data_IF_717355827752
#
_entry.id   IF_717355827752
#
_cell.length_a   1.000
_cell.length_b   1.000
_cell.length_c   1.000
_cell.angle_alpha   90.00
_cell.angle_beta   90.00
_cell.angle_gamma   90.00
#
_symmetry.space_group_name_H-M   'P 1'
#
loop_
_entity.id
_entity.type
_entity.pdbx_description
1 polymer ?
#
# COMPACT_ATOMS: atom_id res chain seq x y z
N UNK A 1 13.38 -0.98 -22.52
CA UNK A 1 12.22 0.28 -22.45
C UNK A 1 11.26 -0.20 -21.73
N UNK A 2 10.45 -1.20 -21.81
CA UNK A 2 9.52 -1.68 -20.91
C UNK A 2 9.85 -1.10 -19.32
N UNK A 3 10.47 -1.61 -18.63
CA UNK A 3 11.42 -1.28 -17.57
C UNK A 3 11.62 0.16 -17.13
N UNK A 4 11.92 0.86 -17.74
CA UNK A 4 12.04 2.37 -18.01
C UNK A 4 10.75 3.16 -18.06
N UNK A 5 9.50 2.58 -18.69
CA UNK A 5 8.42 3.14 -18.68
C UNK A 5 7.77 2.92 -17.17
N UNK A 6 7.94 1.54 -16.99
CA UNK A 6 7.05 1.25 -15.63
C UNK A 6 7.99 2.10 -14.31
N UNK A 7 8.92 2.39 -14.22
CA UNK A 7 9.55 3.02 -13.56
C UNK A 7 9.34 3.96 -13.14
N UNK A 8 8.36 4.74 -13.92
CA UNK A 8 7.55 6.31 -13.83
C UNK A 8 5.84 6.24 -13.04
N UNK A 9 5.51 7.27 -12.70
CA UNK A 9 4.13 7.45 -11.75
C UNK A 9 4.37 8.15 -10.66
N UNK A 10 3.29 7.89 -10.06
CA UNK A 10 3.43 8.59 -8.51
C UNK A 10 4.46 8.10 -7.44
N UNK A 11 4.98 9.17 -6.88
CA UNK A 11 5.73 8.78 -5.53
C UNK A 11 5.43 8.41 -4.35
N UNK A 12 4.22 8.89 -3.63
CA UNK A 12 3.87 9.09 -2.67
C UNK A 12 2.65 8.14 -2.19
N UNK A 13 2.60 6.94 -1.41
CA UNK A 13 1.55 6.12 -1.26
C UNK A 13 0.33 7.17 -1.17
N UNK A 14 -0.87 7.01 -1.63
CA UNK A 14 -2.09 7.53 -1.19
C UNK A 14 -2.82 7.06 -0.26
N UNK A 15 -3.83 7.61 0.07
CA UNK A 15 -4.97 7.33 0.88
C UNK A 15 -5.87 6.34 1.16
N UNK A 16 -6.47 6.00 1.56
CA UNK A 16 -7.07 4.67 1.58
C UNK A 16 -8.71 5.14 1.32
N UNK A 17 -8.85 6.27 0.95
CA UNK A 17 -10.20 6.95 0.83
C UNK A 17 -11.30 7.59 -0.40
N UNK A 18 -9.76 7.57 -1.82
CA UNK A 18 -10.32 8.13 -2.71
C UNK A 18 -9.96 7.11 -4.03
N UNK A 19 -10.93 6.59 -4.62
CA UNK A 19 -11.35 5.51 -6.04
C UNK A 19 -10.09 5.90 -7.03
N UNK A 20 -9.52 7.44 -6.71
CA UNK A 20 -8.94 7.69 -8.28
C UNK A 20 -7.27 7.56 -8.09
N UNK A 21 -7.01 7.09 -6.70
CA UNK A 21 -5.52 7.13 -6.43
C UNK A 21 -4.93 5.89 -6.85
N UNK A 22 -3.67 6.07 -7.60
CA UNK A 22 -3.06 5.34 -7.82
C UNK A 22 -3.00 4.22 -6.82
N UNK A 23 -2.88 2.76 -6.95
CA UNK A 23 -3.06 1.48 -6.27
C UNK A 23 -1.34 1.84 -5.86
N UNK A 24 -1.66 1.52 -4.70
CA UNK A 24 0.12 1.53 -4.04
C UNK A 24 0.88 0.46 -4.80
N UNK A 25 0.92 -0.62 -4.80
CA UNK A 25 1.18 -1.63 -5.57
C UNK A 25 2.04 -0.97 -6.97
N UNK A 26 1.65 -0.08 -7.66
CA UNK A 26 2.33 0.79 -8.47
C UNK A 26 3.64 0.79 -7.92
N UNK A 27 3.71 1.41 -6.63
CA UNK A 27 5.25 2.10 -6.52
C UNK A 27 5.99 0.72 -6.16
N UNK A 28 5.56 -0.44 -5.72
CA UNK A 28 6.30 -1.61 -5.26
C UNK A 28 6.32 -1.87 -6.95
N UNK A 29 5.76 -2.07 -8.37
CA UNK A 29 6.32 -2.19 -9.29
C UNK A 29 7.69 -1.74 -9.87
N UNK A 30 7.51 -0.09 -9.47
CA UNK A 30 8.22 0.85 -10.11
C UNK A 30 9.76 0.40 -9.31
N UNK A 31 9.77 0.45 -7.93
CA UNK A 31 10.59 -0.16 -7.56
C UNK A 31 11.60 -1.01 -7.81
N UNK A 32 11.03 -2.84 -8.42
CA UNK A 32 11.30 -3.84 -9.16
C UNK A 32 11.53 -3.33 -10.46
N UNK A 33 11.41 -2.38 -11.01
CA UNK A 33 11.48 -1.93 -12.38
C UNK A 33 12.98 -1.40 -12.35
N UNK A 34 13.35 -0.76 -11.07
CA UNK A 34 14.35 0.46 -11.15
C UNK A 34 15.47 -0.35 -10.65
N UNK A 35 15.21 -1.90 -10.19
CA UNK A 35 15.99 -2.59 -9.49
C UNK A 35 16.34 -3.32 -10.99
N UNK A 36 15.62 -3.59 -11.83
CA UNK A 36 16.05 -4.47 -13.10
C UNK A 36 16.76 -3.71 -13.91
N UNK A 37 16.69 -2.09 -14.02
CA UNK A 37 17.30 -1.10 -14.63
C UNK A 37 18.79 -1.18 -13.94
N UNK A 38 19.07 -1.49 -12.72
CA UNK A 38 20.30 -1.92 -12.41
C UNK A 38 20.62 -0.12 -11.19
N UNK A 39 19.28 -0.02 -10.69
CA UNK A 39 18.84 0.74 -9.99
C UNK A 39 19.17 1.19 -8.63
N UNK A 40 19.30 -0.02 -7.70
CA UNK A 40 19.00 -0.28 -6.44
C UNK A 40 19.04 0.72 -5.30
N UNK A 41 19.26 2.05 -5.21
CA UNK A 41 18.78 3.18 -4.36
C UNK A 41 18.00 3.77 -4.95
N UNK A 42 17.40 3.78 -5.93
CA UNK A 42 16.34 4.37 -6.71
C UNK A 42 14.89 3.65 -6.24
N UNK A 43 15.56 2.34 -6.12
CA UNK A 43 14.38 0.98 -6.01
C UNK A 43 13.97 1.10 -4.08
N UNK A 44 15.32 1.05 -3.66
CA UNK A 44 15.14 1.07 -2.32
C UNK A 44 14.03 2.50 -1.41
N UNK A 45 14.46 3.50 -2.26
CA UNK A 45 13.81 4.82 -2.00
C UNK A 45 11.99 4.56 -2.08
N UNK A 46 11.87 3.79 -3.16
CA UNK A 46 10.36 3.59 -2.97
C UNK A 46 9.84 2.75 -2.42
N UNK A 47 10.51 1.76 -2.02
CA UNK A 47 10.24 0.97 -0.58
C UNK A 47 10.19 1.41 0.66
N UNK A 48 11.60 2.06 0.63
CA UNK A 48 10.65 3.22 2.16
C UNK A 48 9.82 4.05 2.34
N UNK A 49 9.44 4.48 1.05
CA UNK A 49 7.97 5.31 1.12
C UNK A 49 6.98 4.52 1.26
N UNK A 50 6.69 3.30 1.33
CA UNK A 50 5.67 2.73 1.47
C UNK A 50 5.71 1.98 3.31
N UNK A 51 7.21 1.94 3.72
CA UNK A 51 7.10 1.50 4.80
C UNK A 51 6.66 2.49 5.98
N UNK A 52 7.70 4.06 5.62
CA UNK A 52 7.36 5.57 6.19
C UNK A 52 5.66 5.77 5.61
N UNK A 53 4.93 5.59 5.12
CA UNK A 53 3.64 5.94 5.41
C UNK A 53 3.00 5.05 5.86
N UNK A 54 2.98 3.77 5.98
CA UNK A 54 1.97 2.52 6.62
C UNK A 54 2.83 3.15 8.27
N UNK A 55 3.72 3.14 8.57
CA UNK A 55 3.99 3.68 10.37
C UNK A 55 3.61 4.76 10.60
N UNK A 56 3.65 6.20 9.58
CA UNK A 56 3.25 7.32 9.57
C UNK A 56 1.72 7.71 10.65
N UNK A 57 1.11 6.66 9.62
CA UNK A 57 -0.37 6.99 9.37
C UNK A 57 -1.48 6.21 9.90
N UNK A 58 -0.58 4.75 10.55
CA UNK A 58 -1.37 3.57 11.02
C UNK A 58 -2.30 3.97 12.33
N UNK A 59 -1.84 4.78 13.38
CA UNK A 59 -2.53 5.18 14.21
C UNK A 59 -3.80 6.76 14.00
N UNK A 60 -3.40 7.32 12.64
CA UNK A 60 -4.79 8.49 12.08
C UNK A 60 -5.83 8.14 12.85
N UNK A 61 -6.64 8.89 12.64
CA UNK A 61 -8.30 8.77 13.22
C UNK A 61 -8.50 9.47 12.14
N UNK A 62 -9.08 8.45 10.80
CA UNK A 62 -9.70 8.94 9.83
C UNK A 62 -11.27 9.50 9.86
N UNK A 63 -11.68 10.99 9.26
CA UNK A 63 -12.21 11.37 9.54
C UNK A 63 -13.38 11.94 7.92
N UNK A 64 -14.53 11.44 7.95
CA UNK A 64 -15.12 11.73 6.27
C UNK A 64 -15.33 13.14 6.40
N UNK A 65 -14.61 14.10 6.11
CA UNK A 65 -15.12 15.20 5.47
C UNK A 65 -16.47 15.20 4.33
N UNK A 66 -18.25 15.74 5.15
CA UNK A 66 -19.09 15.90 5.11
C UNK A 66 -19.46 15.97 3.35
N UNK A 67 -18.15 16.95 2.94
CA UNK A 67 -18.00 17.15 1.30
C UNK A 67 -17.51 16.95 -0.04
N UNK A 68 -16.87 15.35 0.53
CA UNK A 68 -16.25 14.06 -0.27
C UNK A 68 -16.68 13.45 -1.20
N UNK A 69 -16.93 14.26 -2.35
CA UNK A 69 -18.01 13.86 -3.33
C UNK A 69 -17.55 12.26 -4.47
N UNK A 70 -16.15 11.89 -3.54
CA UNK A 70 -15.18 10.74 -4.34
C UNK A 70 -15.05 9.51 -3.41
N UNK A 71 -16.01 9.09 -2.20
CA UNK A 71 -16.42 8.06 -1.36
C UNK A 71 -17.20 7.03 -2.00
N UNK A 72 -16.70 6.19 -2.63
CA UNK A 72 -17.23 5.29 -3.74
C UNK A 72 -18.50 4.60 -2.49
N UNK A 73 -18.31 4.11 -1.44
CA UNK A 73 -19.08 3.36 -0.68
C UNK A 73 -20.47 3.73 -0.39
N UNK A 74 -21.22 2.84 -0.71
CA UNK A 74 -22.78 2.76 0.49
C UNK A 74 -22.69 3.47 1.74
N UNK A 75 -22.48 4.49 2.35
CA UNK A 75 -23.01 5.29 3.49
C UNK A 75 -23.89 4.63 4.63
N UNK A 76 -25.17 3.50 3.86
CA UNK A 76 -25.95 2.95 4.67
C UNK A 76 -25.03 2.07 5.92
N UNK A 77 -24.13 1.67 5.59
CA UNK A 77 -23.49 1.02 6.47
C UNK A 77 -22.63 2.40 7.41
N UNK A 78 -22.14 1.77 9.05
CA UNK A 78 -21.51 2.59 9.54
C UNK A 78 -19.94 1.85 9.43
N UNK A 79 -19.34 2.24 8.13
CA UNK A 79 -17.82 1.54 8.62
C UNK A 79 -16.77 1.98 9.30
N UNK A 80 -16.21 1.19 9.07
CA UNK A 80 -14.59 1.39 11.15
C UNK A 80 -13.56 2.47 9.95
N UNK A 81 -13.64 3.13 9.32
CA UNK A 81 -12.57 3.80 8.84
C UNK A 81 -11.01 3.68 9.52
N UNK A 82 -11.21 3.33 11.20
CA UNK A 82 -9.86 3.41 11.34
C UNK A 82 -10.00 1.82 11.48
N UNK A 83 -10.31 0.94 11.07
CA UNK A 83 -9.73 -0.13 10.30
C UNK A 83 -9.52 -0.58 9.30
N UNK A 84 -9.84 0.12 8.15
CA UNK A 84 -9.55 0.68 6.92
C UNK A 84 -8.36 1.13 7.19
N UNK A 85 -8.06 2.10 7.61
CA UNK A 85 -6.70 2.74 7.85
C UNK A 85 -5.45 1.22 7.88
N UNK A 86 -5.83 1.31 9.28
CA UNK A 86 -4.65 0.02 9.64
C UNK A 86 -4.43 -1.32 8.63
N UNK A 87 -5.57 -1.63 8.15
CA UNK A 87 -5.63 -2.95 6.69
C UNK A 87 -4.87 -1.83 5.80
N UNK A 88 -4.86 -0.98 5.33
CA UNK A 88 -4.05 -0.07 3.90
C UNK A 88 -2.85 0.09 4.96
N UNK A 89 -2.17 0.61 6.19
CA UNK A 89 -1.10 0.89 6.27
C UNK A 89 -0.10 -0.33 6.79
N UNK A 90 -0.99 -1.68 7.34
CA UNK A 90 -0.29 -3.00 6.97
C UNK A 90 0.36 -3.31 6.14
N UNK A 91 -1.07 -3.09 4.66
CA UNK A 91 -0.72 -4.05 3.55
C UNK A 91 0.65 -2.90 2.77
N UNK A 92 0.27 -1.36 2.69
CA UNK A 92 1.76 -1.00 2.76
C UNK A 92 3.19 -1.21 3.03
N UNK A 93 3.44 -1.28 4.63
CA UNK A 93 4.57 -1.82 5.19
C UNK A 93 4.59 -3.37 4.65
N UNK A 94 3.95 -4.01 4.14
CA UNK A 94 3.78 -5.41 3.46
C UNK A 94 4.42 -5.41 2.73
N UNK A 95 4.06 -4.66 1.30
CA UNK A 95 4.53 -4.10 0.22
C UNK A 95 6.05 -4.01 0.10
N UNK A 96 6.29 -2.62 1.29
CA UNK A 96 7.93 -2.05 1.10
C UNK A 96 8.69 -3.26 1.71
N UNK A 97 8.57 -4.21 2.38
CA UNK A 97 9.19 -5.46 3.37
C UNK A 97 9.33 -6.27 2.30
N UNK A 98 8.33 -6.63 1.66
CA UNK A 98 8.18 -7.29 0.17
C UNK A 98 9.56 -7.13 -0.92
N UNK A 99 9.21 -5.60 -1.08
CA UNK A 99 10.33 -5.00 -1.81
C UNK A 99 12.07 -5.02 -2.29
N UNK A 100 11.47 -4.78 -0.44
CA UNK A 100 12.97 -4.98 0.26
C UNK A 100 13.65 -6.13 0.39
N UNK A 101 13.04 -7.85 0.06
CA UNK A 101 12.97 -9.14 0.52
C UNK A 101 13.14 -9.18 1.86
N UNK A 102 12.04 -8.33 2.53
CA UNK A 102 12.53 -8.86 4.06
C UNK A 102 10.75 -9.99 3.99
N UNK A 103 10.91 -11.32 3.30
CA UNK A 103 9.98 -11.68 2.77
C UNK A 103 9.00 -12.35 4.57
N UNK A 104 9.77 -12.57 5.98
CA UNK A 104 9.04 -12.73 6.80
C UNK A 104 7.96 -11.75 7.59
N UNK A 105 9.24 -10.39 7.78
CA UNK A 105 8.07 -9.13 7.82
C UNK A 105 7.04 -8.84 7.06
N UNK A 106 7.49 -8.60 5.53
CA UNK A 106 6.10 -8.90 4.27
C UNK A 106 4.95 -9.76 4.67
N UNK A 107 5.47 -11.06 5.36
CA UNK A 107 3.96 -11.91 5.50
C UNK A 107 3.60 -11.59 7.06
N UNK A 108 3.85 -11.13 8.23
CA UNK A 108 3.61 -10.47 9.41
C UNK A 108 2.74 -9.68 8.67
N UNK A 109 3.36 -8.21 8.13
CA UNK A 109 2.42 -6.78 8.01
C UNK A 109 1.15 -7.61 7.11
N UNK A 110 1.08 -8.52 6.37
CA UNK A 110 -0.20 -8.71 5.61
C UNK A 110 -0.93 -9.44 6.60
N UNK A 111 -0.66 -10.48 7.49
CA UNK A 111 -1.38 -11.53 7.75
C UNK A 111 -2.44 -9.90 9.05
N UNK A 112 -1.38 -9.04 9.59
CA UNK A 112 -1.98 -8.05 10.24
C UNK A 112 -3.15 -7.68 9.49
N UNK A 113 -2.86 -6.90 8.38
CA UNK A 113 -3.70 -6.39 7.24
C UNK A 113 -5.18 -7.17 7.39
N UNK A 114 -5.00 -8.80 7.06
CA UNK A 114 -6.03 -9.33 7.39
C UNK A 114 -6.74 -9.68 8.47
N UNK A 115 -6.17 -9.22 9.36
CA UNK A 115 -6.73 -9.60 10.56
C UNK A 115 -8.30 -7.80 11.07
N UNK A 116 -7.85 -6.94 10.07
CA UNK A 116 -8.24 -5.81 10.00
C UNK A 116 -9.60 -5.95 9.13
N UNK A 117 -9.02 -6.43 7.67
CA UNK A 117 -10.17 -7.10 6.66
C UNK A 117 -9.40 -8.03 5.81
N UNK A 118 -10.18 -9.18 6.07
CA UNK A 118 -10.27 -10.42 5.85
C UNK A 118 -10.10 -10.74 3.83
N UNK A 119 -10.71 -9.76 3.82
CA UNK A 119 -11.12 -9.89 2.31
C UNK A 119 -10.28 -8.90 1.89
N UNK A 120 -9.42 -8.31 2.06
CA UNK A 120 -8.07 -7.40 1.22
C UNK A 120 -7.15 -8.66 0.16
N UNK A 121 -7.43 -8.45 -1.08
CA UNK A 121 -7.68 -9.41 -2.36
C UNK A 121 -5.96 -9.15 -2.10
N UNK A 122 -5.38 -8.12 -2.17
CA UNK A 122 -4.11 -7.50 -2.83
C UNK A 122 -2.91 -8.62 -1.51
N UNK A 123 -3.35 -8.38 -0.24
CA UNK A 123 -3.04 -8.61 0.74
C UNK A 123 -2.56 -10.68 0.79
N UNK A 124 -3.87 -11.09 0.42
CA UNK A 124 -4.03 -12.73 0.08
C UNK A 124 -3.23 -12.96 -0.85
N UNK A 125 -3.11 -11.90 -2.09
CA UNK A 125 -2.20 -12.83 -3.24
C UNK A 125 -1.02 -12.31 -2.83
N UNK A 126 -0.22 -11.32 -2.56
CA UNK A 126 0.98 -11.61 -2.10
C UNK A 126 1.63 -12.17 -1.01
N UNK A 127 0.46 -12.61 -0.20
CA UNK A 127 1.00 -13.35 1.04
C UNK A 127 1.18 -15.00 0.60
N UNK A 128 0.73 -15.33 -0.76
CA UNK A 128 0.65 -16.72 -1.18
C UNK A 128 1.52 -16.85 -2.20
N UNK A 129 2.44 -16.26 -2.16
CA UNK A 129 3.73 -15.70 -3.31
C UNK A 129 5.17 -15.47 -2.23
N UNK A 130 4.77 -15.13 -0.83
CA UNK A 130 5.71 -15.35 0.24
C UNK A 130 6.21 -16.35 0.58
#
# INVERSE_FOLDING_TARGET
EYYALASLGADDPAGMMYYYDQPADSILYQGLALKKLGKPIAANAKFYKLLDYGEQHIFDEVKIDYFAVSLPDFMIFKDDLDKRNKAHCYYLIGLGNLGLGNREDAKRAFDQALQFDSNHMECILYGKML
#
